data_IF_889934743930
#
_entry.id   IF_889934743930
#
_cell.length_a   1.000
_cell.length_b   1.000
_cell.length_c   1.000
_cell.angle_alpha   90.00
_cell.angle_beta   90.00
_cell.angle_gamma   90.00
#
_symmetry.space_group_name_H-M   'P 1'
#
loop_
_entity.id
_entity.type
_entity.pdbx_description
1 polymer ?
#
# COMPACT_ATOMS: atom_id res chain seq x y z
N UNK A 1 19.69 4.42 35.43
CA UNK A 1 20.43 3.75 34.25
C UNK A 1 18.55 3.46 33.26
N UNK A 2 18.59 5.06 32.10
CA UNK A 2 17.74 4.90 31.51
C UNK A 2 17.48 3.85 30.31
N UNK A 3 16.71 2.86 30.45
CA UNK A 3 16.11 1.96 29.73
C UNK A 3 15.53 2.44 28.36
N UNK A 4 15.84 2.96 27.47
CA UNK A 4 15.43 3.06 26.12
C UNK A 4 14.99 2.20 25.70
N UNK A 5 13.46 1.88 25.96
CA UNK A 5 12.47 1.07 25.65
C UNK A 5 12.01 1.64 23.94
N UNK A 6 13.51 1.46 23.20
CA UNK A 6 12.72 1.22 21.70
C UNK A 6 12.96 -0.10 20.94
N UNK A 7 12.33 -1.11 21.82
CA UNK A 7 12.01 -2.54 21.01
C UNK A 7 11.28 -2.02 19.12
N UNK A 8 11.76 -2.40 18.40
CA UNK A 8 11.38 -2.17 17.25
C UNK A 8 10.05 -3.22 17.13
N UNK A 9 9.38 -2.58 17.10
CA UNK A 9 7.84 -3.22 16.98
C UNK A 9 7.90 -4.77 15.97
N UNK A 10 7.54 -5.82 16.75
CA UNK A 10 7.12 -6.94 15.84
C UNK A 10 6.31 -6.96 14.95
N UNK A 11 6.75 -7.54 13.76
CA UNK A 11 6.30 -7.78 12.49
C UNK A 11 4.39 -7.56 12.65
N UNK A 12 4.57 -8.87 13.13
CA UNK A 12 3.45 -9.51 13.91
C UNK A 12 2.37 -8.50 14.37
N UNK A 13 2.48 -7.84 15.18
CA UNK A 13 1.88 -6.28 15.43
C UNK A 13 1.15 -6.07 14.38
N UNK A 14 2.57 -5.04 13.92
CA UNK A 14 2.56 -4.10 12.95
C UNK A 14 1.12 -4.13 11.97
N UNK A 15 1.45 -5.21 10.82
CA UNK A 15 0.82 -6.01 9.86
C UNK A 15 -0.19 -5.81 10.26
N UNK A 16 -1.10 -5.90 11.87
CA UNK A 16 -2.45 -5.80 12.24
C UNK A 16 -3.36 -4.68 12.06
N UNK A 17 -2.72 -3.46 11.67
CA UNK A 17 -3.07 -2.60 10.99
C UNK A 17 -3.37 -2.35 9.52
N UNK A 18 -2.84 -3.11 8.81
CA UNK A 18 -3.07 -3.51 7.87
C UNK A 18 -4.38 -3.61 7.49
N UNK A 19 -4.61 -4.98 7.91
CA UNK A 19 -5.63 -6.25 7.47
C UNK A 19 -7.27 -5.24 7.40
N UNK A 20 -7.38 -4.34 8.12
CA UNK A 20 -8.48 -3.59 7.51
C UNK A 20 -8.89 -2.91 6.35
N UNK A 21 -7.32 -2.37 6.13
CA UNK A 21 -7.15 -1.64 4.56
C UNK A 21 -8.14 -2.65 3.69
N UNK A 22 -9.06 -1.77 2.54
CA UNK A 22 -9.57 -2.09 1.68
C UNK A 22 -9.50 -0.93 0.72
N UNK A 23 -8.53 -1.59 -0.84
CA UNK A 23 -8.54 -0.13 -1.55
C UNK A 23 -9.22 -0.89 -3.02
N UNK A 24 -10.02 -0.21 -3.80
CA UNK A 24 -9.85 -0.52 -5.32
C UNK A 24 -10.58 1.15 -5.81
N UNK A 25 -8.81 1.51 -6.39
CA UNK A 25 -9.03 3.02 -6.97
C UNK A 25 -8.23 3.16 -8.10
N UNK A 26 -8.88 3.98 -9.55
CA UNK A 26 -8.22 4.31 -10.06
C UNK A 26 -7.10 5.56 -10.13
N UNK A 27 -6.24 5.19 -10.41
CA UNK A 27 -5.01 6.35 -9.97
C UNK A 27 -5.39 7.68 -10.88
N UNK A 28 -5.40 8.78 -10.48
CA UNK A 28 -5.59 10.44 -11.02
C UNK A 28 -3.85 10.66 -10.73
N UNK A 29 -4.03 10.80 -9.40
CA UNK A 29 -2.53 11.63 -9.39
C UNK A 29 -1.45 10.92 -8.25
N UNK A 30 -0.40 10.24 -8.45
CA UNK A 30 0.17 9.43 -7.43
C UNK A 30 1.67 10.42 -6.75
N UNK A 31 1.95 10.18 -5.45
CA UNK A 31 2.87 10.38 -4.73
C UNK A 31 3.45 9.38 -3.73
N UNK A 32 4.46 8.72 -4.32
CA UNK A 32 4.76 7.54 -3.85
C UNK A 32 6.34 7.81 -2.78
N UNK A 33 6.74 7.84 -1.91
CA UNK A 33 8.14 7.46 -1.55
C UNK A 33 8.60 6.50 -0.69
N UNK A 34 9.99 6.30 0.08
CA UNK A 34 10.36 6.05 0.93
C UNK A 34 9.32 5.20 2.29
N UNK A 35 8.90 6.34 2.78
CA UNK A 35 8.03 6.89 3.85
C UNK A 35 6.34 6.43 3.44
N UNK A 36 6.10 6.93 2.42
CA UNK A 36 4.32 6.74 1.98
C UNK A 36 4.11 6.66 0.58
N UNK A 37 2.63 5.79 0.40
CA UNK A 37 1.97 5.74 -0.82
C UNK A 37 0.99 7.17 -0.51
N UNK A 38 0.67 7.88 -1.39
CA UNK A 38 -0.61 8.86 -1.70
C UNK A 38 -1.24 8.74 -2.80
N UNK A 39 -1.96 8.36 -3.02
CA UNK A 39 -2.53 8.23 -4.66
C UNK A 39 -3.77 9.31 -4.47
N UNK A 40 -4.32 9.85 -4.95
CA UNK A 40 -5.81 10.33 -5.08
C UNK A 40 -6.31 9.95 -6.60
N UNK A 41 -7.50 9.54 -6.28
CA UNK A 41 -8.39 8.95 -7.76
C UNK A 41 -10.07 8.70 -7.36
N UNK A 42 -10.14 7.41 -8.16
CA UNK A 42 -11.68 7.35 -8.32
C UNK A 42 -11.70 5.93 -8.24
N UNK A 43 -13.11 5.99 -7.42
CA UNK A 43 -13.64 4.33 -7.09
C UNK A 43 -14.24 3.63 -8.22
N UNK A 44 -14.11 2.95 -8.99
CA UNK A 44 -14.89 2.24 -10.15
C UNK A 44 -16.05 2.18 -9.99
N UNK A 45 -16.39 1.49 -8.94
CA UNK A 45 -17.81 1.56 -8.62
C UNK A 45 -18.89 2.58 -8.88
N UNK A 46 -18.52 3.35 -7.66
CA UNK A 46 -19.25 4.73 -7.39
C UNK A 46 -19.03 5.85 -8.00
N UNK A 47 -17.92 6.03 -9.08
CA UNK A 47 -17.00 7.03 -9.64
C UNK A 47 -16.98 7.87 -8.59
N UNK A 48 -17.16 7.79 -7.40
CA UNK A 48 -16.82 9.12 -6.43
C UNK A 48 -15.24 9.40 -6.20
N UNK A 49 -15.06 10.46 -5.81
CA UNK A 49 -13.33 10.75 -5.88
C UNK A 49 -12.96 9.95 -4.34
N UNK A 50 -11.97 9.25 -4.20
CA UNK A 50 -11.44 8.75 -3.36
C UNK A 50 -9.43 9.15 -2.90
N UNK A 51 -9.34 8.57 -1.46
CA UNK A 51 -7.35 8.85 -1.61
C UNK A 51 -6.90 7.58 -0.98
N UNK A 52 -5.73 7.13 -1.03
CA UNK A 52 -4.93 6.06 -0.42
C UNK A 52 -3.92 7.30 0.56
N UNK A 53 -3.99 7.12 2.02
CA UNK A 53 -2.53 7.47 2.27
C UNK A 53 -2.16 6.50 3.28
N UNK A 54 -1.07 5.96 3.38
CA UNK A 54 -0.64 4.55 3.92
C UNK A 54 0.56 4.55 4.02
N UNK A 55 1.18 4.14 4.82
CA UNK A 55 3.00 4.10 4.75
C UNK A 55 3.32 3.05 4.06
N UNK A 56 4.24 3.24 3.53
CA UNK A 56 4.81 2.62 2.26
C UNK A 56 5.59 1.09 2.52
N UNK A 57 4.66 0.05 2.85
CA UNK A 57 5.33 -0.87 2.77
C UNK A 57 5.23 -2.24 1.43
N UNK A 58 5.15 -1.24 0.35
CA UNK A 58 4.91 -2.44 -0.30
C UNK A 58 5.53 -1.83 -1.76
N UNK A 59 5.61 -0.88 -2.05
CA UNK A 59 5.80 -0.70 -3.37
C UNK A 59 7.11 0.14 -3.31
N UNK A 60 8.61 -0.98 -3.69
CA UNK A 60 9.70 -0.49 -4.09
C UNK A 60 10.34 0.63 -5.13
N UNK A 61 9.52 0.55 -6.34
CA UNK A 61 9.63 1.31 -7.54
C UNK A 61 8.71 2.22 -7.54
N UNK A 62 8.54 3.80 -7.06
CA UNK A 62 8.29 4.24 -7.03
C UNK A 62 7.42 5.30 -8.17
N UNK A 63 8.23 4.95 -9.68
CA UNK A 63 7.71 4.75 -10.56
C UNK A 63 6.82 4.11 -11.11
N UNK A 64 6.31 2.94 -10.66
CA UNK A 64 5.54 2.16 -10.85
C UNK A 64 4.11 1.82 -11.00
N UNK A 65 3.87 3.22 -10.29
CA UNK A 65 2.12 3.41 -10.45
C UNK A 65 2.13 4.77 -11.34
N UNK A 66 0.52 4.71 -12.40
CA UNK A 66 1.37 5.62 -12.81
C UNK A 66 -0.79 5.87 -13.48
N UNK A 67 -0.99 6.99 -13.49
CA UNK A 67 -1.89 7.54 -14.10
C UNK A 67 -2.90 6.57 -15.02
N UNK A 68 -4.52 5.61 -14.33
CA UNK A 68 -5.10 5.14 -15.53
C UNK A 68 -4.95 3.95 -14.47
N UNK A 69 -3.97 3.39 -13.88
CA UNK A 69 -3.89 1.84 -13.39
C UNK A 69 -4.89 1.83 -12.55
N UNK A 70 -5.11 1.04 -11.79
CA UNK A 70 -5.92 0.24 -10.35
C UNK A 70 -5.19 -0.12 -9.65
N UNK A 71 -5.01 0.59 -8.13
CA UNK A 71 -4.50 -0.39 -7.16
C UNK A 71 -5.91 -1.22 -6.02
N UNK A 72 -5.47 -2.35 -5.91
CA UNK A 72 -6.83 -3.32 -5.48
C UNK A 72 -5.72 -3.80 -4.22
N UNK A 73 -6.54 -3.69 -3.28
CA UNK A 73 -6.34 -4.58 -1.61
C UNK A 73 -7.34 -4.71 -0.96
N UNK A 74 -7.47 -6.24 -1.06
CA UNK A 74 -8.58 -6.68 -0.32
C UNK A 74 -8.36 -6.61 1.69
N UNK A 75 -9.54 -6.34 2.20
CA UNK A 75 -9.84 -6.79 3.72
C UNK A 75 -9.43 -7.80 3.73
N UNK A 76 -8.41 -7.81 4.95
CA UNK A 76 -8.19 -9.56 5.24
C UNK A 76 -6.74 -9.88 4.58
N UNK A 77 -6.52 -9.16 3.49
CA UNK A 77 -5.24 -9.40 2.78
C UNK A 77 -3.75 -8.61 2.87
N UNK A 78 -2.83 -9.23 3.02
CA UNK A 78 -1.73 -8.33 2.96
C UNK A 78 -0.62 -7.74 2.08
N UNK A 79 -1.75 -8.65 0.65
CA UNK A 79 -0.84 -7.99 -0.69
C UNK A 79 -1.75 -7.10 -1.13
N UNK A 80 -0.76 -5.99 -2.13
CA UNK A 80 -1.28 -4.86 -2.60
C UNK A 80 -0.93 -4.93 -3.90
N UNK A 81 -2.36 -5.12 -4.92
CA UNK A 81 -1.52 -5.33 -6.61
C UNK A 81 -2.16 -3.55 -7.27
N UNK A 82 -0.90 -3.84 -8.53
CA UNK A 82 -1.67 -2.67 -9.24
C UNK A 82 -1.31 -3.27 -10.50
N UNK A 83 -2.96 -3.50 -11.26
CA UNK A 83 -3.72 -3.73 -12.43
C UNK A 83 -3.28 -2.50 -13.07
N UNK A 84 -2.44 -2.69 -14.54
CA UNK A 84 -2.07 -2.31 -15.41
C UNK A 84 -2.75 -3.21 -16.54
N UNK A 85 -2.66 -2.10 -17.70
CA UNK A 85 -3.49 -2.32 -19.26
C UNK A 85 -3.25 -3.76 -19.47
N UNK A 86 -2.00 -3.90 -19.06
CA UNK A 86 -2.02 -5.43 -19.64
C UNK A 86 -1.16 -6.85 -18.74
N UNK A 87 -1.30 -5.75 -17.54
CA UNK A 87 -0.24 -6.78 -17.07
C UNK A 87 -1.26 -6.44 -15.10
N UNK A 88 -0.36 -7.05 -14.23
CA UNK A 88 -0.68 -7.18 -12.84
C UNK A 88 0.59 -7.55 -12.03
N UNK A 89 0.75 -6.12 -11.41
CA UNK A 89 2.02 -6.40 -10.24
C UNK A 89 1.83 -7.01 -8.92
N UNK A 90 2.04 -7.25 -8.19
CA UNK A 90 1.78 -7.94 -6.86
C UNK A 90 2.78 -7.65 -6.18
N UNK A 91 2.33 -6.76 -4.92
CA UNK A 91 3.21 -6.22 -3.78
C UNK A 91 3.06 -7.48 -2.88
N UNK A 92 3.90 -8.59 -1.96
CA UNK A 92 3.79 -8.49 -0.50
C UNK A 92 4.05 -7.38 0.44
N UNK A 93 3.01 -7.74 1.61
CA UNK A 93 3.75 -6.24 2.93
C UNK A 93 5.06 -6.73 3.16
N UNK A 94 5.50 -5.55 3.27
CA UNK A 94 7.41 -5.48 3.77
C UNK A 94 7.53 -5.42 5.32
N UNK A 95 7.95 -6.07 5.97
CA UNK A 95 8.98 -5.32 7.25
C UNK A 95 9.72 -5.77 7.48
N UNK A 96 10.65 -4.57 8.25
CA UNK A 96 12.20 -4.71 8.24
C UNK A 96 12.85 -5.03 6.65
N UNK A 97 12.19 -4.47 5.50
CA UNK A 97 13.23 -4.74 4.51
C UNK A 97 12.79 -6.20 3.71
N UNK A 98 12.06 -6.96 4.55
CA UNK A 98 11.90 -8.39 3.58
C UNK A 98 10.20 -8.72 3.50
N UNK A 99 10.02 -9.15 2.29
CA UNK A 99 8.35 -9.67 1.96
C UNK A 99 8.26 -10.48 2.63
N UNK A 100 7.04 -10.79 3.82
CA UNK A 100 6.14 -11.26 4.54
C UNK A 100 5.21 -12.34 3.97
N UNK A 101 6.15 -13.49 3.77
CA UNK A 101 5.11 -14.47 3.03
C UNK A 101 4.98 -15.99 4.29
#
# INVERSE_FOLDING_TARGET
MLLSACGEPECNIVKQAYYPDEYNLIVGESNIDNSWIKIIGYDPITNKKSNIMVHNNWIDDYNEVEEGDTIIKKRGDLMLAIHKKDTIIRHDWYCRGKPYK
#
